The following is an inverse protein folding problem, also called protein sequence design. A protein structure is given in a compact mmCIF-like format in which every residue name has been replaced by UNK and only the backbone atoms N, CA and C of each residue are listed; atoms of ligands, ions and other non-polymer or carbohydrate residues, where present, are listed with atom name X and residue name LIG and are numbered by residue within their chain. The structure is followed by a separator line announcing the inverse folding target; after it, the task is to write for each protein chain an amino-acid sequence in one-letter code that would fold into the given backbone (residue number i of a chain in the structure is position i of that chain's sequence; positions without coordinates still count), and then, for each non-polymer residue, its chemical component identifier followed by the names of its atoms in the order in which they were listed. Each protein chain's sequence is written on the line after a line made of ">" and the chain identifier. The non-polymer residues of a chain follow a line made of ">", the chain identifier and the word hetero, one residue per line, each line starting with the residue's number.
data_IF_266852757691
#
_entry.id   IF_266852757691
#
_cell.length_a   1.000
_cell.length_b   1.000
_cell.length_c   1.000
_cell.angle_alpha   90.00
_cell.angle_beta   90.00
_cell.angle_gamma   90.00
#
_symmetry.space_group_name_H-M   'P 1'
#
loop_
_entity.id
_entity.type
_entity.pdbx_description
1 polymer ?
#
# COMPACT_ATOMS: atom_id res chain seq x y z
N UNK A 1 -9.88 8.38 -34.48
CA UNK A 1 -8.53 8.48 -33.43
C UNK A 1 -9.15 7.64 -32.61
N UNK A 2 -7.96 7.06 -31.91
CA UNK A 2 -8.84 6.28 -30.38
C UNK A 2 -9.05 6.96 -29.82
N UNK A 3 -10.22 6.72 -28.65
CA UNK A 3 -10.66 7.22 -27.65
C UNK A 3 -9.81 7.32 -26.53
N UNK A 4 -8.81 8.48 -26.44
CA UNK A 4 -8.06 9.24 -25.29
C UNK A 4 -8.82 8.48 -24.54
N UNK A 5 -8.36 7.39 -23.59
CA UNK A 5 -9.38 6.99 -22.12
C UNK A 5 -8.70 8.32 -21.37
N UNK A 6 -10.25 8.64 -19.90
CA UNK A 6 -9.98 9.30 -19.26
C UNK A 6 -9.03 9.21 -18.45
N UNK A 7 -7.87 10.38 -18.15
CA UNK A 7 -6.56 9.89 -17.07
C UNK A 7 -7.26 9.20 -15.98
N UNK A 8 -6.69 8.62 -15.16
CA UNK A 8 -7.29 8.09 -13.74
C UNK A 8 -6.49 9.44 -13.01
N UNK A 9 -7.60 9.96 -12.07
CA UNK A 9 -7.38 10.81 -11.48
C UNK A 9 -7.54 11.30 -10.32
N UNK A 10 -8.27 10.09 -9.27
CA UNK A 10 -9.10 9.67 -8.48
C UNK A 10 -8.31 8.38 -8.06
N UNK A 11 -7.98 8.22 -6.58
CA UNK A 11 -7.48 7.45 -5.84
C UNK A 11 -8.53 6.73 -4.62
N UNK A 12 -8.18 5.97 -4.19
CA UNK A 12 -9.31 5.14 -3.23
C UNK A 12 -8.34 4.21 -2.30
N UNK A 13 -8.15 4.91 -0.88
CA UNK A 13 -7.27 4.13 0.01
C UNK A 13 -7.66 3.58 0.70
N UNK A 14 -7.99 2.02 0.96
CA UNK A 14 -8.57 1.72 2.11
C UNK A 14 -7.62 1.90 3.54
N UNK A 15 -8.23 2.19 4.68
CA UNK A 15 -7.75 2.34 5.73
C UNK A 15 -8.33 2.36 6.97
N UNK A 16 -9.58 1.62 6.92
CA UNK A 16 -10.60 1.06 7.81
C UNK A 16 -10.24 -0.24 9.10
N UNK A 17 -9.16 -0.92 8.47
CA UNK A 17 -8.84 -2.09 9.00
C UNK A 17 -8.46 -1.81 10.43
N UNK A 18 -8.78 -3.16 11.48
CA UNK A 18 -8.29 -2.89 12.77
C UNK A 18 -7.26 -2.72 12.79
N UNK A 19 -6.18 -3.48 12.10
CA UNK A 19 -4.52 -3.95 12.99
C UNK A 19 -4.11 -4.33 13.80
N UNK A 20 -5.19 -5.48 13.98
CA UNK A 20 -4.70 -6.64 14.95
C UNK A 20 -3.15 -7.43 14.90
N UNK A 21 -2.78 -7.14 14.22
CA UNK A 21 -1.27 -7.79 13.83
C UNK A 21 -0.46 -7.12 14.69
N UNK A 22 -0.66 -5.92 15.08
CA UNK A 22 0.28 -5.11 15.48
C UNK A 22 0.00 -4.57 17.06
N UNK A 23 -0.87 -5.49 17.50
CA UNK A 23 -1.30 -5.27 18.72
C UNK A 23 -0.32 -5.36 19.89
N UNK A 24 0.49 -4.80 20.73
CA UNK A 24 -0.66 -3.36 21.59
C UNK A 24 -0.35 -2.13 20.93
N UNK A 25 0.56 -1.87 19.93
CA UNK A 25 0.70 -0.70 19.26
C UNK A 25 -0.23 0.07 19.00
N UNK A 26 -0.74 -1.12 18.07
CA UNK A 26 -2.37 -0.68 17.36
C UNK A 26 -3.70 -0.36 18.00
N UNK A 27 -3.56 -0.48 19.83
CA UNK A 27 -5.16 0.02 20.28
C UNK A 27 -5.19 0.94 20.43
N UNK A 28 -4.26 2.13 20.36
CA UNK A 28 -4.47 3.79 19.96
C UNK A 28 -4.19 4.74 18.75
N UNK A 29 -2.92 4.07 17.88
CA UNK A 29 -2.83 3.84 16.88
C UNK A 29 -3.32 3.39 15.37
N UNK A 30 -3.51 4.05 14.34
CA UNK A 30 -4.07 3.32 12.97
C UNK A 30 -2.23 2.85 12.87
N UNK A 31 -2.42 1.40 12.39
CA UNK A 31 -1.37 0.21 11.49
C UNK A 31 -0.91 1.55 10.79
N UNK A 32 -1.75 2.37 9.83
CA UNK A 32 -1.15 3.10 8.35
C UNK A 32 -0.27 4.13 8.72
N UNK A 33 -0.20 4.72 10.29
CA UNK A 33 0.37 5.34 11.20
C UNK A 33 1.97 4.85 11.46
N UNK A 34 2.27 3.43 11.47
CA UNK A 34 3.46 2.89 12.06
C UNK A 34 4.29 3.41 11.00
N UNK A 35 5.66 4.33 11.74
CA UNK A 35 6.45 4.36 10.93
C UNK A 35 7.79 3.34 10.82
N UNK A 36 7.88 3.59 8.91
CA UNK A 36 9.23 3.65 8.26
C UNK A 36 10.26 4.46 8.32
N UNK A 37 11.38 4.19 9.32
CA UNK A 37 11.75 5.08 9.56
C UNK A 37 11.41 6.33 10.97
N UNK A 38 11.03 7.59 9.93
CA UNK A 38 10.33 8.58 10.47
C UNK A 38 9.17 9.12 9.64
N UNK A 39 8.48 8.56 8.77
CA UNK A 39 7.98 8.99 7.97
C UNK A 39 6.74 7.77 8.00
N UNK A 40 5.10 8.13 8.29
CA UNK A 40 3.89 7.08 8.44
C UNK A 40 3.99 5.81 7.03
N UNK A 41 3.96 4.67 7.31
CA UNK A 41 3.26 4.09 6.29
C UNK A 41 2.59 4.74 4.99
N UNK A 42 1.33 5.32 5.48
CA UNK A 42 0.57 5.79 5.01
C UNK A 42 0.53 6.98 3.62
N UNK A 43 1.44 7.47 4.30
CA UNK A 43 2.21 8.86 3.71
C UNK A 43 2.84 8.10 2.24
N UNK A 44 4.27 7.50 2.23
CA UNK A 44 4.16 6.64 0.84
C UNK A 44 3.88 6.29 0.34
N UNK A 45 2.69 5.84 0.36
CA UNK A 45 1.27 5.47 -0.37
C UNK A 45 0.51 6.60 -1.58
N UNK A 46 0.34 7.63 -0.62
CA UNK A 46 0.50 8.74 -1.07
C UNK A 46 0.80 9.63 -1.20
N UNK A 47 1.98 9.36 -1.34
CA UNK A 47 3.16 9.95 -2.56
C UNK A 47 3.07 9.06 -3.30
N UNK A 48 3.07 8.35 -3.71
CA UNK A 48 2.71 7.19 -4.58
C UNK A 48 2.00 7.60 -5.66
N UNK A 49 0.49 7.75 -5.10
CA UNK A 49 -0.42 8.31 -5.71
C UNK A 49 0.07 10.06 -6.61
N UNK A 50 0.46 10.91 -5.61
CA UNK A 50 1.08 12.17 -6.01
C UNK A 50 1.90 12.40 -7.44
N UNK A 51 2.84 11.47 -7.20
CA UNK A 51 4.36 10.89 -8.51
C UNK A 51 3.44 10.53 -9.42
N UNK A 52 1.91 9.66 -9.27
CA UNK A 52 1.95 9.53 -10.30
C UNK A 52 0.47 9.55 -11.02
N UNK A 53 0.65 11.12 -10.55
CA UNK A 53 -0.07 11.94 -10.84
C UNK A 53 -1.82 12.17 -10.97
N UNK A 54 -2.38 11.56 -9.25
CA UNK A 54 -3.43 11.24 -8.87
C UNK A 54 -3.86 12.85 -7.98
N UNK A 55 -5.29 13.37 -8.65
CA UNK A 55 -5.29 14.96 -8.22
C UNK A 55 -6.34 14.76 -7.11
N UNK A 56 -7.22 13.77 -6.93
CA UNK A 56 -8.01 13.81 -5.42
C UNK A 56 -7.77 12.35 -5.37
N UNK A 57 -7.81 12.00 -3.68
CA UNK A 57 -7.55 11.46 -2.67
C UNK A 57 -8.39 10.83 -1.79
N UNK A 58 -9.47 9.56 -1.57
CA UNK A 58 -10.03 9.69 -0.60
C UNK A 58 -9.71 8.36 -0.05
N UNK A 59 -9.77 8.91 1.23
CA UNK A 59 -9.20 7.98 2.45
C UNK A 59 -10.52 6.92 3.07
N UNK A 60 -10.75 6.09 2.73
CA UNK A 60 -11.65 5.37 3.70
C UNK A 60 -11.09 4.85 4.90
N UNK A 61 -11.51 5.90 5.82
CA UNK A 61 -11.39 4.98 7.18
C UNK A 61 -12.12 4.42 8.20
N UNK A 62 -11.71 4.12 9.45
CA UNK A 62 -12.30 3.61 10.71
C UNK A 62 -12.90 4.26 11.96
N UNK A 63 -12.91 3.97 12.60
CA UNK A 63 -13.19 3.94 14.54
C UNK A 63 -11.61 4.30 15.15
N UNK A 64 -11.41 5.00 15.60
CA UNK A 64 -9.98 5.05 15.71
C UNK A 64 -8.76 5.52 15.03
N UNK A 65 -9.11 6.17 13.54
CA UNK A 65 -8.33 6.82 12.53
C UNK A 65 -7.84 8.42 12.65
N UNK A 66 -8.71 8.82 13.27
CA UNK A 66 -8.51 10.57 13.47
C UNK A 66 -6.55 11.00 13.23
N UNK A 67 -6.00 10.10 13.68
CA UNK A 67 -4.28 10.63 13.43
C UNK A 67 -3.70 10.16 12.07
N UNK A 68 -4.76 9.66 11.41
CA UNK A 68 -4.78 10.05 9.62
C UNK A 68 -4.66 11.11 9.22
N UNK A 69 -6.27 11.47 9.74
CA UNK A 69 -6.62 13.12 9.72
C UNK A 69 -5.61 13.93 10.23
N UNK A 70 -5.36 14.17 11.37
CA UNK A 70 -4.25 14.96 11.79
C UNK A 70 -2.96 15.24 11.45
N UNK A 71 -2.30 13.87 11.12
CA UNK A 71 -1.14 13.86 9.88
C UNK A 71 -1.20 14.63 8.46
N UNK A 72 -2.42 14.51 7.92
CA UNK A 72 -1.99 15.49 6.72
C UNK A 72 -2.93 17.16 6.98
N UNK A 73 -3.89 16.90 8.14
CA UNK A 73 -3.78 18.58 8.10
C UNK A 73 -3.25 19.60 8.67
N UNK A 74 -3.38 20.52 8.40
CA UNK A 74 -2.31 21.65 8.55
C UNK A 74 -2.69 21.86 10.11
N UNK A 75 -1.48 22.00 10.83
CA UNK A 75 -0.58 22.45 12.24
C UNK A 75 0.05 23.49 12.24
N UNK A 76 -0.79 24.91 12.19
CA UNK A 76 -0.53 26.41 12.21
C UNK A 76 0.44 26.81 13.38
N UNK A 77 0.27 25.80 14.41
CA UNK A 77 0.76 26.46 15.95
C UNK A 77 2.23 25.59 15.71
N UNK A 78 2.12 24.32 15.34
CA UNK A 78 3.69 23.83 14.74
C UNK A 78 4.42 24.81 13.83
N UNK A 79 3.84 25.27 12.62
CA UNK A 79 4.22 25.88 11.68
C UNK A 79 4.87 27.22 12.42
N UNK A 80 4.32 27.88 12.92
CA UNK A 80 4.86 29.09 13.50
C UNK A 80 5.89 28.68 14.60
N UNK A 81 6.42 27.79 14.92
CA UNK A 81 7.13 27.47 16.17
C UNK A 81 8.27 27.22 15.21
N UNK A 82 8.02 25.96 14.39
CA UNK A 82 9.33 26.18 13.58
C UNK A 82 9.97 27.02 12.65
N UNK A 83 9.04 27.81 12.59
CA UNK A 83 9.01 29.65 11.53
C UNK A 83 10.01 30.33 12.84
N UNK A 84 9.49 30.88 14.56
CA UNK A 84 10.03 31.02 14.98
C UNK A 84 11.41 30.88 15.38
N UNK A 85 11.96 29.30 15.47
CA UNK A 85 13.19 28.84 15.89
C UNK A 85 14.09 28.76 14.25
N UNK A 86 13.76 29.16 13.13
CA UNK A 86 14.30 29.07 12.11
C UNK A 86 14.93 27.86 11.63
N UNK A 87 13.43 26.71 11.76
CA UNK A 87 13.59 25.36 11.48
C UNK A 87 13.36 25.65 9.97
N UNK A 88 13.12 25.67 8.95
CA UNK A 88 13.13 26.10 7.71
C UNK A 88 12.96 24.95 6.76
N UNK A 89 13.39 23.78 7.30
CA UNK A 89 13.71 22.42 6.25
C UNK A 89 12.39 21.78 7.16
N UNK A 90 12.47 21.68 8.19
CA UNK A 90 11.53 20.81 8.49
C UNK A 90 9.83 21.70 8.46
N UNK A 91 9.82 22.99 8.55
CA UNK A 91 8.55 24.16 8.42
C UNK A 91 7.80 23.15 6.65
N UNK A 92 9.40 23.37 6.02
CA UNK A 92 8.87 22.98 4.01
C UNK A 92 8.17 21.40 4.32
N UNK A 93 8.46 20.54 4.92
CA UNK A 93 7.98 19.08 4.82
C UNK A 93 6.81 19.64 5.73
N UNK A 94 6.39 20.21 6.84
CA UNK A 94 5.04 19.93 7.28
C UNK A 94 4.30 20.89 6.29
N UNK A 95 4.37 22.19 5.57
CA UNK A 95 3.57 22.58 5.02
C UNK A 95 3.56 21.69 3.61
N UNK A 96 4.25 20.74 2.62
CA UNK A 96 4.26 20.34 1.71
C UNK A 96 2.92 19.10 1.78
N UNK A 97 3.24 18.28 3.45
CA UNK A 97 1.88 17.00 4.00
C UNK A 97 0.73 17.80 3.54
N UNK A 98 0.44 19.33 4.02
CA UNK A 98 -1.09 19.71 4.39
C UNK A 98 -1.79 20.14 2.78
N UNK A 99 -0.50 19.97 1.54
CA UNK A 99 -1.25 20.54 -0.03
C UNK A 99 -1.80 19.76 -0.50
N UNK A 100 -2.06 18.46 -0.02
CA UNK A 100 -2.39 17.17 -1.08
C UNK A 100 -3.90 17.18 -0.40
N UNK A 101 -5.09 17.47 -1.80
CA UNK A 101 -6.45 16.96 -1.47
C UNK A 101 -7.07 16.10 -0.85
N UNK A 102 -7.18 15.73 0.20
CA UNK A 102 -7.64 14.45 0.51
C UNK A 102 -9.01 14.60 1.34
N UNK A 103 -9.93 13.39 0.59
CA UNK A 103 -11.48 13.13 1.21
C UNK A 103 -10.78 12.38 2.41
N UNK A 104 -12.08 12.32 3.58
CA UNK A 104 -12.33 10.91 4.04
C UNK A 104 -13.51 10.98 4.12
N UNK A 105 -13.91 9.45 4.28
CA UNK A 105 -15.56 8.38 4.37
C UNK A 105 -14.95 7.57 4.97
N UNK A 106 -15.78 7.79 6.42
CA UNK A 106 -15.95 6.40 6.98
C UNK A 106 -17.09 5.29 6.80
N UNK A 107 -15.81 3.84 7.12
CA UNK A 107 -16.61 2.55 6.39
C UNK A 107 -17.32 2.69 8.34
N UNK A 108 -18.71 2.50 8.72
CA UNK A 108 -19.08 2.39 9.81
C UNK A 108 -19.04 1.05 10.25
N UNK A 109 -18.82 0.02 9.29
CA UNK A 109 -18.69 -1.57 9.85
C UNK A 109 -17.73 -1.92 9.15
N UNK A 110 -16.92 -2.74 9.60
CA UNK A 110 -15.47 -3.51 9.75
C UNK A 110 -16.17 -4.70 8.34
N UNK A 111 -16.96 -5.03 7.27
CA UNK A 111 -17.25 -5.81 6.29
C UNK A 111 -16.73 -6.43 5.40
N UNK A 112 -15.26 -6.01 5.54
CA UNK A 112 -13.82 -6.35 4.58
C UNK A 112 -13.56 -5.24 3.11
N UNK A 113 -12.87 -5.28 2.48
CA UNK A 113 -12.34 -4.67 1.75
C UNK A 113 -13.00 -3.90 0.45
N UNK A 114 -14.12 -5.25 0.12
CA UNK A 114 -14.96 -4.91 -1.12
C UNK A 114 -15.85 -3.70 -0.66
N UNK A 115 -16.04 -4.07 0.39
CA UNK A 115 -17.28 -2.82 1.28
C UNK A 115 -16.33 -1.60 1.57
N UNK A 116 -14.83 -1.59 2.05
CA UNK A 116 -14.75 -0.08 1.62
C UNK A 116 -14.45 0.17 0.94
N UNK A 117 -14.25 -0.62 -0.09
CA UNK A 117 -13.87 0.37 -1.95
C UNK A 117 -15.53 1.11 -2.11
N UNK A 118 -16.78 0.11 -1.74
CA UNK A 118 -18.21 0.48 -2.25
C UNK A 118 -18.34 1.99 -1.31
N UNK A 119 -17.93 2.24 0.04
CA UNK A 119 -17.74 3.25 0.44
C UNK A 119 -17.36 4.97 -0.51
N UNK A 120 -16.74 4.25 -1.59
CA UNK A 120 -16.28 5.44 -2.74
C UNK A 120 -16.75 5.91 -3.42
N UNK A 121 -18.51 4.80 -3.62
CA UNK A 121 -18.95 5.08 -4.82
C UNK A 121 -19.25 6.78 -4.96
N UNK A 122 -19.44 7.33 -4.42
CA UNK A 122 -20.22 9.10 -4.43
C UNK A 122 -18.94 9.64 -4.81
N UNK A 123 -17.90 9.53 -4.13
CA UNK A 123 -17.05 10.19 -4.83
C UNK A 123 -16.18 10.06 -6.08
N UNK A 124 -16.11 8.52 -6.40
CA UNK A 124 -15.61 8.29 -7.19
C UNK A 124 -16.25 8.48 -8.72
N UNK A 125 -18.11 8.22 -8.58
CA UNK A 125 -19.16 8.59 -9.75
C UNK A 125 -18.58 7.00 -10.78
N UNK A 126 -18.59 7.17 -12.02
CA UNK A 126 -18.94 6.84 -13.17
C UNK A 126 -17.37 7.21 -14.08
N UNK A 127 -16.17 7.25 -13.29
CA UNK A 127 -15.28 7.57 -13.65
C UNK A 127 -13.97 6.20 -12.98
N UNK A 128 -12.76 5.55 -14.16
CA UNK A 128 -12.35 4.50 -13.67
C UNK A 128 -11.63 5.16 -12.75
N UNK A 129 -10.98 4.19 -11.56
CA UNK A 129 -10.29 4.50 -10.36
C UNK A 129 -8.91 3.87 -10.11
N UNK A 130 -8.16 4.37 -9.18
CA UNK A 130 -7.10 3.42 -8.28
C UNK A 130 -7.74 3.47 -7.15
N UNK A 131 -7.15 1.88 -6.53
CA UNK A 131 -7.15 1.65 -5.57
C UNK A 131 -5.61 1.57 -5.13
N UNK A 132 -5.40 2.04 -4.08
CA UNK A 132 -4.44 1.56 -3.25
C UNK A 132 -4.36 1.16 -1.61
N UNK A 133 -3.35 0.03 -1.22
CA UNK A 133 -3.34 -0.57 -0.26
C UNK A 133 -2.66 0.03 0.84
N UNK A 134 -3.45 0.65 2.27
CA UNK A 134 -2.56 1.72 3.05
C UNK A 134 -1.47 0.89 3.69
N UNK A 135 -1.39 -0.51 3.57
CA UNK A 135 -0.34 -1.62 4.27
C UNK A 135 0.59 -1.62 2.84
N UNK A 136 0.54 -1.61 1.57
CA UNK A 136 1.36 -2.08 0.89
C UNK A 136 2.55 -1.11 0.60
N UNK A 137 3.53 -0.93 0.43
CA UNK A 137 4.57 -0.11 0.14
C UNK A 137 5.53 -0.85 -1.05
N UNK A 138 5.43 0.16 -2.28
CA UNK A 138 6.22 -0.24 -3.20
C UNK A 138 7.45 0.99 -3.28
N UNK A 139 8.65 -0.41 -2.99
CA UNK A 139 9.81 0.63 -4.02
C UNK A 139 9.91 0.47 -5.30
N UNK A 140 10.00 1.58 -6.10
CA UNK A 140 9.84 1.07 -7.57
C UNK A 140 10.96 2.89 -7.77
N UNK A 141 11.84 2.74 -8.90
CA UNK A 141 12.06 4.01 -9.89
C UNK A 141 11.07 4.54 -10.59
N UNK A 142 10.12 4.21 -11.10
CA UNK A 142 8.70 4.57 -11.55
C UNK A 142 7.42 3.84 -10.58
N UNK A 143 7.03 5.18 -9.95
CA UNK A 143 5.59 5.02 -9.22
C UNK A 143 4.85 3.62 -9.73
N UNK A 144 4.25 2.62 -8.76
CA UNK A 144 3.74 1.45 -9.31
C UNK A 144 2.71 1.71 -10.05
N UNK A 145 1.41 2.67 -9.13
CA UNK A 145 0.93 3.01 -9.91
C UNK A 145 0.60 3.70 -11.31
N UNK A 146 2.17 4.46 -11.22
CA UNK A 146 2.39 4.91 -12.86
C UNK A 146 2.24 3.96 -13.74
N UNK A 147 3.20 3.34 -13.51
CA UNK A 147 2.94 2.03 -14.72
C UNK A 147 1.64 0.78 -14.72
N UNK A 148 0.66 0.99 -13.73
CA UNK A 148 -0.70 0.41 -14.41
C UNK A 148 -1.12 1.62 -15.09
N UNK A 149 -0.96 2.75 -14.69
CA UNK A 149 -1.66 3.70 -15.62
C UNK A 149 -0.78 4.11 -17.10
N UNK A 150 0.39 3.66 -17.46
CA UNK A 150 0.56 3.36 -18.51
C UNK A 150 0.25 1.88 -19.50
N UNK A 151 -0.02 0.75 -18.44
CA UNK A 151 -0.71 -0.41 -19.22
C UNK A 151 -2.05 -0.16 -19.36
N UNK A 152 -3.16 0.70 -18.74
CA UNK A 152 -4.88 1.20 -18.89
C UNK A 152 -4.75 1.84 -19.99
N UNK A 153 -3.82 3.03 -20.36
CA UNK A 153 -3.73 3.47 -21.92
C UNK A 153 -3.85 2.72 -22.62
N UNK A 154 -2.74 1.52 -23.07
CA UNK A 154 -2.70 1.06 -23.80
C UNK A 154 -3.46 -0.06 -23.87
N UNK A 155 -3.97 -1.10 -22.81
CA UNK A 155 -5.30 -1.91 -22.44
C UNK A 155 -6.01 -1.51 -21.63
N UNK A 156 -7.13 -0.55 -21.80
CA UNK A 156 -8.25 -0.02 -21.20
C UNK A 156 -9.15 -1.21 -20.32
N UNK A 157 -9.24 -1.05 -19.53
CA UNK A 157 -10.28 -2.16 -18.68
C UNK A 157 -9.60 -1.87 -17.06
N UNK A 158 -9.72 -2.89 -16.13
CA UNK A 158 -9.66 -3.19 -14.81
C UNK A 158 -7.81 -3.84 -14.53
N UNK A 159 -7.24 -3.13 -13.95
CA UNK A 159 -5.59 -3.74 -14.24
C UNK A 159 -5.50 -3.62 -12.59
N UNK A 160 -4.57 -4.89 -12.37
CA UNK A 160 -4.28 -5.83 -11.13
C UNK A 160 -2.87 -5.63 -11.00
N UNK A 161 -2.28 -4.81 -10.11
CA UNK A 161 -0.90 -5.21 -9.50
C UNK A 161 -0.32 -6.45 -9.10
N UNK A 162 0.26 -7.17 -9.73
CA UNK A 162 0.58 -8.47 -9.35
C UNK A 162 2.01 -8.73 -9.45
N UNK A 163 2.63 -9.89 -8.75
CA UNK A 163 4.05 -10.51 -8.53
C UNK A 163 3.40 -11.65 -8.11
N UNK A 164 4.69 -12.61 -8.51
CA UNK A 164 4.75 -13.61 -8.05
C UNK A 164 5.14 -14.11 -6.53
N UNK A 165 4.70 -14.77 -6.07
CA UNK A 165 4.76 -15.04 -4.69
C UNK A 165 5.47 -16.80 -4.62
N UNK A 166 5.72 -16.96 -3.65
CA UNK A 166 6.12 -18.09 -2.82
C UNK A 166 4.87 -19.21 -2.80
N UNK A 167 5.11 -20.39 -3.13
CA UNK A 167 3.80 -20.93 -2.90
C UNK A 167 2.88 -21.19 -1.78
N UNK A 168 4.05 -21.01 -0.70
CA UNK A 168 3.32 -21.15 0.35
C UNK A 168 2.60 -20.26 0.96
N UNK A 169 2.65 -19.12 0.44
CA UNK A 169 1.92 -17.67 0.94
C UNK A 169 0.94 -17.62 0.07
N UNK A 170 0.11 -17.91 -1.11
CA UNK A 170 -0.60 -18.05 -1.74
C UNK A 170 -1.92 -17.88 -1.54
N UNK A 171 -1.80 -18.57 -0.07
CA UNK A 171 -3.32 -18.41 1.02
C UNK A 171 -3.74 -17.00 1.62
N UNK A 172 -2.60 -16.13 1.15
CA UNK A 172 -2.03 -14.64 1.92
C UNK A 172 -2.65 -13.87 1.08
N UNK A 173 -3.32 -14.21 -0.36
CA UNK A 173 -3.52 -12.82 -1.58
C UNK A 173 -4.64 -13.81 -2.06
N UNK A 174 -5.35 -12.71 -2.81
CA UNK A 174 -6.21 -12.86 -4.44
C UNK A 174 -4.94 -13.28 -5.17
N UNK A 175 -5.86 -14.63 -5.51
CA UNK A 175 -4.58 -15.13 -6.85
C UNK A 175 -5.34 -15.25 -8.01
N UNK A 176 -4.68 -14.86 -9.07
CA UNK A 176 -5.31 -14.60 -10.81
C UNK A 176 -5.06 -16.13 -11.35
N UNK A 177 -5.86 -16.56 -11.80
CA UNK A 177 -5.54 -17.90 -13.44
C UNK A 177 -5.51 -16.61 -14.64
N UNK A 178 -4.01 -16.35 -14.94
CA UNK A 178 -3.46 -15.99 -15.77
C UNK A 178 -3.75 -16.40 -17.54
N UNK A 179 -4.14 -15.62 -18.16
CA UNK A 179 -4.17 -16.29 -19.81
C UNK A 179 -3.15 -15.29 -20.53
N UNK A 180 -2.30 -15.54 -21.06
CA UNK A 180 -0.94 -14.45 -21.87
C UNK A 180 -1.65 -14.16 -22.81
N UNK A 181 -1.41 -12.07 -22.65
CA UNK A 181 -1.75 -11.15 -23.48
C UNK A 181 0.03 -10.72 -24.46
N UNK A 182 0.55 -10.19 -23.34
CA UNK A 182 1.99 -9.95 -23.53
C UNK A 182 3.09 -10.31 -22.44
N UNK A 183 4.48 -9.82 -22.81
CA UNK A 183 4.97 -9.42 -21.42
C UNK A 183 4.67 -8.97 -20.05
N UNK A 184 4.77 -9.74 -19.43
CA UNK A 184 4.32 -9.10 -17.77
C UNK A 184 3.10 -9.24 -18.00
N UNK A 185 2.23 -9.21 -19.22
CA UNK A 185 0.66 -8.71 -18.78
C UNK A 185 -0.06 -9.82 -19.07
N UNK A 186 -1.31 -10.57 -18.54
CA UNK A 186 -1.89 -11.57 -18.40
C UNK A 186 -3.55 -10.99 -18.71
N UNK A 187 -4.78 -11.14 -19.01
CA UNK A 187 -5.62 -11.58 -18.72
C UNK A 187 -6.23 -12.52 -17.96
N UNK A 188 -6.83 -11.60 -16.83
CA UNK A 188 -7.58 -12.56 -15.52
C UNK A 188 -8.45 -13.55 -16.08
N UNK A 189 -8.95 -15.01 -16.25
CA UNK A 189 -9.60 -15.73 -16.52
C UNK A 189 -10.71 -15.92 -15.57
N UNK A 190 -9.63 -16.12 -14.25
CA UNK A 190 -10.59 -16.56 -12.90
C UNK A 190 -9.71 -15.52 -11.88
N UNK A 191 -9.64 -15.18 -10.60
CA UNK A 191 -9.83 -14.48 -9.21
C UNK A 191 -10.24 -15.86 -8.01
N UNK A 192 -9.25 -15.84 -7.12
CA UNK A 192 -10.05 -16.74 -6.12
C UNK A 192 -8.96 -15.81 -4.69
N UNK A 193 -10.02 -15.79 -3.64
CA UNK A 193 -9.68 -14.98 -2.58
C UNK A 193 -8.97 -15.72 -1.76
N UNK A 194 -7.18 -16.11 -1.27
CA UNK A 194 -6.97 -17.01 -0.50
C UNK A 194 -7.18 -18.50 -0.82
N UNK A 195 -6.88 -18.79 -2.09
CA UNK A 195 -6.93 -20.31 -2.07
C UNK A 195 -6.39 -21.08 -1.43
N UNK A 196 -6.52 -22.50 -1.14
CA UNK A 196 -5.97 -23.43 -0.30
C UNK A 196 -4.48 -23.29 -1.79
N UNK A 197 -3.21 -24.10 -0.91
CA UNK A 197 -1.84 -23.80 -1.64
C UNK A 197 -2.83 -24.49 -3.15
N UNK A 198 -3.00 -26.20 -2.76
CA UNK A 198 -3.20 -27.01 -3.61
C UNK A 198 -4.71 -26.50 -4.35
N UNK A 199 -5.09 -25.28 -4.31
CA UNK A 199 -6.25 -25.02 -5.32
C UNK A 199 -6.19 -23.86 -5.93
N UNK A 200 -4.90 -23.02 -5.79
CA UNK A 200 -4.22 -22.14 -6.20
C UNK A 200 -4.03 -22.10 -7.95
N UNK A 201 -4.46 -20.99 -8.53
CA UNK A 201 -4.79 -21.62 -9.94
C UNK A 201 -3.25 -20.96 -10.46
N UNK A 202 -2.51 -19.77 -9.88
CA UNK A 202 -1.51 -19.92 -10.17
C UNK A 202 -0.29 -19.52 -8.92
N UNK A 203 0.71 -18.74 -9.19
CA UNK A 203 1.60 -17.75 -8.11
C UNK A 203 1.68 -16.35 -8.30
N UNK A 204 0.94 -15.89 -9.30
CA UNK A 204 0.25 -14.57 -9.54
C UNK A 204 -0.94 -14.22 -8.40
N UNK A 205 -0.18 -13.29 -7.47
CA UNK A 205 -0.65 -12.89 -6.21
C UNK A 205 -0.93 -10.99 -6.55
N UNK A 206 -2.19 -10.63 -6.23
CA UNK A 206 -2.64 -9.31 -6.30
C UNK A 206 -2.00 -8.86 -5.13
N UNK A 207 -1.46 -7.58 -5.45
CA UNK A 207 -0.35 -6.90 -4.30
C UNK A 207 -0.95 -5.46 -4.18
N UNK A 208 -1.94 -5.00 -3.94
CA UNK A 208 -2.29 -3.86 -3.10
C UNK A 208 -2.75 -2.94 -3.97
N UNK A 209 -2.07 -2.55 -5.49
CA UNK A 209 -2.44 -1.82 -6.61
C UNK A 209 -3.49 -2.65 -8.03
N UNK A 210 -4.50 -1.51 -7.96
CA UNK A 210 -5.42 -1.53 -9.01
C UNK A 210 -5.56 -0.15 -9.28
N UNK A 211 -6.28 -0.55 -10.75
CA UNK A 211 -6.86 0.41 -11.52
C UNK A 211 -8.29 -0.40 -11.80
N UNK A 212 -9.55 0.37 -11.27
CA UNK A 212 -10.81 -0.21 -11.33
C UNK A 212 -11.81 0.78 -11.91
N UNK A 213 -12.80 0.22 -13.10
CA UNK A 213 -13.28 0.42 -13.95
C UNK A 213 -15.04 0.51 -13.09
N UNK A 214 -16.07 1.24 -13.00
CA UNK A 214 -16.71 2.19 -11.89
C UNK A 214 -17.56 0.92 -12.16
N UNK A 215 -18.49 -0.04 -12.81
CA UNK A 215 -19.28 -1.02 -12.69
C UNK A 215 -18.58 -1.83 -11.77
N UNK A 216 -17.63 -2.05 -10.80
CA UNK A 216 -17.47 -2.32 -9.71
C UNK A 216 -18.39 -2.19 -8.72
N UNK A 217 -18.85 -1.47 -8.52
CA UNK A 217 -19.90 -0.78 -7.27
C UNK A 217 -21.68 -1.32 -7.70
N UNK A 218 -21.75 -2.01 -8.92
CA UNK A 218 -22.45 -2.39 -8.86
C UNK A 218 -22.36 -4.27 -8.87
N UNK A 219 -21.29 -4.45 -8.80
CA UNK A 219 -21.18 -5.78 -8.60
C UNK A 219 -20.53 -5.96 -6.97
N UNK A 220 -20.51 -5.08 -6.36
CA UNK A 220 -19.76 -5.23 -4.82
C UNK A 220 -21.45 -5.08 -3.75
N UNK A 221 -22.23 -4.10 -4.76
CA UNK A 221 -23.35 -3.98 -3.95
C UNK A 221 -24.49 -5.38 -4.02
N UNK A 222 -23.93 -6.25 -5.26
CA UNK A 222 -24.53 -7.94 -5.02
C UNK A 222 -23.80 -8.29 -4.92
N UNK A 223 -22.48 -8.14 -3.98
CA UNK A 223 -21.48 -9.74 -3.50
C UNK A 223 -22.03 -10.17 -2.53
N UNK A 224 -22.46 -11.03 -2.10
CA UNK A 224 -22.56 -11.81 -0.67
C UNK A 224 -21.28 -12.04 0.35
N UNK A 225 -21.34 -12.27 1.69
CA UNK A 225 -20.00 -12.27 1.96
C UNK A 225 -19.76 -13.47 2.13
N UNK A 226 -18.27 -13.26 1.23
CA UNK A 226 -17.70 -14.60 1.72
C UNK A 226 -16.46 -15.08 2.94
N UNK A 227 -15.70 -15.68 2.77
CA UNK A 227 -14.32 -15.82 3.33
C UNK A 227 -14.12 -14.87 4.68
N UNK A 228 -14.44 -15.63 5.87
CA UNK A 228 -14.57 -14.19 7.29
C UNK A 228 -15.73 -13.82 7.46
N UNK A 229 -16.89 -13.87 6.56
CA UNK A 229 -17.76 -13.07 6.32
C UNK A 229 -17.96 -11.52 6.07
N UNK A 230 -16.59 -11.73 5.20
CA UNK A 230 -16.69 -10.07 4.73
C UNK A 230 -17.17 -9.85 2.82
N UNK A 231 -17.51 -8.63 2.61
CA UNK A 231 -17.50 -8.71 1.41
C UNK A 231 -16.03 -8.21 0.48
N UNK A 232 -15.31 -9.39 -0.25
CA UNK A 232 -14.25 -9.42 -0.10
C UNK A 232 -14.37 -8.67 -1.59
N UNK A 233 -13.13 -7.74 -2.07
CA UNK A 233 -13.06 -7.10 -3.70
C UNK A 233 -12.59 -8.21 -4.69
N UNK A 234 -11.63 -8.80 -4.30
CA UNK A 234 -11.41 -10.10 -5.39
C UNK A 234 -13.02 -10.85 -5.43
N UNK A 235 -13.78 -10.94 -5.01
CA UNK A 235 -15.13 -11.46 -5.38
C UNK A 235 -15.99 -10.83 -6.14
N UNK A 236 -15.77 -9.38 -6.04
CA UNK A 236 -16.64 -8.60 -7.06
C UNK A 236 -15.59 -8.46 -8.42
N UNK A 237 -14.20 -8.15 -8.50
CA UNK A 237 -13.39 -8.18 -9.58
C UNK A 237 -13.13 -9.70 -10.28
N UNK A 238 -13.69 -11.11 -9.75
CA UNK A 238 -14.76 -12.20 -10.63
C UNK A 238 -15.62 -12.32 -11.23
N UNK A 239 -16.10 -11.09 -10.63
CA UNK A 239 -17.82 -10.99 -11.41
C UNK A 239 -17.37 -9.70 -12.50
N UNK A 240 -16.76 -9.01 -12.29
CA UNK A 240 -16.17 -8.00 -13.35
C UNK A 240 -15.46 -8.54 -14.10
N UNK A 241 -14.38 -9.65 -14.38
CA UNK A 241 -13.63 -10.89 -15.33
C UNK A 241 -14.55 -10.88 -16.18
N UNK A 242 -15.92 -11.62 -15.62
CA UNK A 242 -16.99 -12.57 -16.69
C UNK A 242 -17.68 -11.27 -17.83
N UNK A 243 -17.36 -9.91 -17.28
CA UNK A 243 -18.15 -9.21 -17.93
C UNK A 243 -17.29 -8.05 -18.77
N UNK A 244 -16.52 -7.78 -18.41
CA UNK A 244 -15.01 -6.89 -18.93
C UNK A 244 -13.66 -7.34 -19.03
N UNK A 245 -12.98 -6.94 -19.99
CA UNK A 245 -11.35 -6.98 -19.54
C UNK A 245 -10.91 -6.69 -18.22
N UNK A 246 -10.27 -7.57 -17.76
CA UNK A 246 -9.80 -7.95 -16.30
C UNK A 246 -7.72 -8.00 -16.45
N UNK A 247 -6.87 -6.99 -16.67
CA UNK A 247 -5.89 -7.30 -16.93
C UNK A 247 -4.90 -7.86 -15.15
N UNK A 248 -4.31 -8.69 -15.16
CA UNK A 248 -3.11 -9.08 -14.03
C UNK A 248 -1.55 -8.44 -15.01
N UNK A 249 -1.30 -7.28 -14.26
CA UNK A 249 0.43 -6.79 -14.95
C UNK A 249 1.52 -6.75 -13.82
N UNK A 250 2.43 -7.28 -14.17
CA UNK A 250 3.64 -7.98 -13.25
C UNK A 250 4.43 -6.20 -13.41
N UNK A 251 4.18 -5.36 -12.43
CA UNK A 251 4.85 -4.53 -11.58
C UNK A 251 6.38 -4.75 -11.37
N UNK A 252 7.37 -3.48 -11.61
CA UNK A 252 8.67 -3.83 -11.48
C UNK A 252 8.75 -2.60 -9.84
N UNK A 253 9.27 -3.03 -9.30
CA UNK A 253 9.99 -2.43 -7.78
C UNK A 253 9.54 -3.87 -6.97
N UNK A 254 10.22 -3.39 -5.36
CA UNK A 254 10.30 -4.29 -4.49
C UNK A 254 8.68 -3.85 -3.79
N UNK A 255 8.03 -4.91 -3.15
CA UNK A 255 7.14 -4.53 -2.06
C UNK A 255 7.28 -4.98 -0.84
N UNK A 256 7.01 -4.05 0.41
CA UNK A 256 6.84 -4.67 1.57
C UNK A 256 5.25 -4.35 1.90
N UNK A 257 5.02 -5.88 2.77
CA UNK A 257 3.82 -6.00 3.59
C UNK A 257 4.14 -5.23 4.93
N UNK A 258 3.82 -3.85 4.80
CA UNK A 258 4.12 -3.46 5.84
C UNK A 258 2.52 -3.53 7.26
N UNK A 259 1.69 -4.59 6.60
CA UNK A 259 0.54 -4.91 6.90
C UNK A 259 1.15 -6.11 8.45
N UNK A 260 2.35 -6.64 7.85
CA UNK A 260 2.61 -8.04 8.54
C UNK A 260 4.17 -7.34 9.76
N UNK A 261 4.53 -8.00 10.68
CA UNK A 261 5.89 -7.34 11.62
C UNK A 261 6.93 -8.07 10.47
N UNK A 262 7.29 -8.59 9.78
CA UNK A 262 8.47 -8.83 9.48
C UNK A 262 8.52 -8.22 7.86
N UNK A 263 7.47 -8.28 7.26
CA UNK A 263 7.32 -7.06 5.85
C UNK A 263 7.91 -5.21 6.37
N UNK A 264 6.74 -5.25 7.71
CA UNK A 264 7.57 -4.07 8.32
C UNK A 264 8.92 -3.93 8.72
N UNK A 265 9.65 -4.78 9.18
CA UNK A 265 10.93 -4.54 10.22
C UNK A 265 11.41 -4.83 8.30
N UNK A 266 11.76 -5.40 7.67
CA UNK A 266 12.45 -5.18 6.54
C UNK A 266 11.97 -4.29 5.70
N UNK A 267 11.39 -3.32 5.70
CA UNK A 267 10.88 -2.02 5.42
C UNK A 267 11.55 -1.10 6.27
N UNK A 268 11.39 -0.83 7.30
CA UNK A 268 11.92 -0.14 8.14
C UNK A 268 13.98 -0.63 7.99
N UNK A 269 14.21 -1.78 7.60
CA UNK A 269 15.85 -2.00 7.72
C UNK A 269 16.35 -1.13 6.82
N UNK A 270 15.38 -1.12 5.37
CA UNK A 270 15.93 -1.06 4.16
C UNK A 270 15.75 0.59 3.84
N UNK A 271 14.57 0.88 4.39
CA UNK A 271 14.27 2.35 4.56
C UNK A 271 15.64 3.07 4.81
N UNK A 272 15.65 2.63 5.79
CA UNK A 272 16.52 3.35 6.80
C UNK A 272 18.07 3.20 6.08
N UNK A 273 18.76 1.94 5.20
CA UNK A 273 19.82 1.86 4.48
C UNK A 273 19.98 3.02 3.52
N UNK A 274 18.83 3.25 2.89
CA UNK A 274 18.80 4.43 1.83
C UNK A 274 18.99 5.25 2.05
N UNK A 275 19.01 6.17 3.19
CA UNK A 275 18.99 7.35 4.31
C UNK A 275 20.14 7.60 4.13
N UNK A 276 21.13 8.76 3.63
CA UNK A 276 22.47 8.67 3.56
C UNK A 276 22.91 9.36 5.12
N UNK A 277 22.09 10.22 5.63
CA UNK A 277 22.25 10.93 7.02
C UNK A 277 22.01 9.22 8.28
N UNK A 278 21.68 8.12 7.91
CA UNK A 278 21.46 7.34 8.91
C UNK A 278 22.34 5.87 8.30
N UNK A 279 22.96 5.66 7.03
CA UNK A 279 23.16 4.45 6.69
C UNK A 279 24.17 4.02 7.17
N UNK A 280 25.30 4.78 7.01
CA UNK A 280 27.07 4.50 7.23
C UNK A 280 26.75 3.95 8.98
N UNK A 281 26.25 4.60 9.99
CA UNK A 281 26.05 4.51 11.59
C UNK A 281 25.31 2.97 11.22
N UNK A 282 24.70 2.83 10.82
CA UNK A 282 23.19 1.82 10.81
C UNK A 282 23.79 0.18 10.30
N UNK A 283 24.87 0.60 9.14
CA UNK A 283 25.29 -0.70 8.45
C UNK A 283 26.47 -1.22 9.45
N UNK A 284 27.30 -0.27 10.18
CA UNK A 284 28.18 -0.29 11.33
C UNK A 284 27.55 -1.64 11.96
N UNK A 285 26.34 -0.87 13.02
CA UNK A 285 25.74 -1.55 13.90
C UNK A 285 25.46 -2.74 13.64
N UNK A 286 24.44 -3.09 12.04
CA UNK A 286 23.99 -4.54 11.78
C UNK A 286 25.53 -5.18 11.82
N UNK A 287 26.43 -4.68 10.95
CA UNK A 287 27.29 -5.74 11.03
C UNK A 287 27.87 -6.23 12.36
N UNK A 288 27.79 -5.55 13.37
CA UNK A 288 28.17 -5.77 14.70
C UNK A 288 27.53 -7.04 15.44
N UNK A 289 26.08 -6.83 15.06
CA UNK A 289 24.93 -7.67 15.24
C UNK A 289 25.68 -8.72 14.83
N UNK A 290 25.64 -9.39 13.48
CA UNK A 290 26.22 -10.24 12.44
C UNK A 290 27.07 -10.79 13.25
N UNK A 291 27.90 -10.32 13.67
CA UNK A 291 29.21 -10.91 14.06
C UNK A 291 29.08 -11.27 15.22
N UNK A 292 28.29 -10.65 15.91
CA UNK A 292 28.10 -11.45 17.67
C UNK A 292 27.50 -12.68 17.12
N UNK A 293 26.34 -12.67 16.61
CA UNK A 293 25.46 -14.03 16.62
C UNK A 293 26.34 -14.90 15.97
N UNK A 294 27.14 -15.13 14.58
CA UNK A 294 28.42 -15.83 14.25
C UNK A 294 29.14 -16.44 15.34
N UNK A 295 29.81 -15.37 16.14
CA UNK A 295 31.14 -15.86 17.01
C UNK A 295 30.72 -14.90 18.72
N UNK A 296 30.54 -15.80 19.70
CA UNK A 296 29.99 -15.29 20.79
C UNK A 296 31.53 -14.65 21.22
N UNK A 297 33.13 -15.18 20.87
CA UNK A 297 34.08 -14.98 21.42
C UNK A 297 34.72 -13.31 21.33
N UNK A 298 34.21 -13.13 19.60
CA UNK A 298 34.13 -11.88 18.88
C UNK A 298 33.22 -11.05 19.45
N UNK A 299 32.24 -11.62 20.24
CA UNK A 299 31.06 -10.60 20.29
C UNK A 299 31.88 -9.78 21.74
N UNK A 300 32.55 -10.47 22.60
CA UNK A 300 33.37 -9.74 23.46
C UNK A 300 34.20 -8.74 23.15
N UNK A 301 34.66 -8.50 22.53
CA UNK A 301 35.63 -8.05 21.87
C UNK A 301 34.81 -6.53 20.98
N UNK A 302 33.68 -6.72 20.58
CA UNK A 302 32.70 -5.97 19.67
C UNK A 302 32.41 -5.01 20.94
N UNK A 303 31.53 -5.63 21.91
CA UNK A 303 31.39 -4.96 23.22
C UNK A 303 32.34 -3.65 23.64
N UNK A 304 33.55 -3.92 23.86
CA UNK A 304 34.61 -3.26 24.32
C UNK A 304 35.12 -2.11 23.37
N UNK A 305 34.58 -1.96 22.40
CA UNK A 305 34.83 -0.91 20.94
C UNK A 305 33.74 -0.03 21.21
N UNK A 306 32.27 -0.74 21.90
CA UNK A 306 31.07 0.68 21.94
C UNK A 306 30.95 1.06 23.39
N UNK A 307 31.39 0.47 24.15
CA UNK A 307 32.57 1.58 25.57
C UNK A 307 33.07 2.86 25.22
N UNK A 308 34.18 2.30 24.29
CA UNK A 308 35.05 3.82 23.98
C UNK A 308 34.72 4.53 23.23
N UNK A 309 33.76 4.55 22.35
CA UNK A 309 33.36 5.93 21.37
C UNK A 309 32.00 6.35 22.18
N UNK A 310 31.67 6.16 23.39
CA UNK A 310 30.10 7.18 24.11
C UNK A 310 31.09 8.08 24.98
#
# INVERSE_FOLDING_TARGET
>A
MPNRTSPIRKAVIPAAGLGTRFLPATKAQPKEMLPIVDKPAIQYIIEEAIQSGIEEILIITGRNKRAIEDHFDRNIELELTLKAQGKYDLLGLVEELSNVTIHYVRQKEAKGLGHAVLCAKQFVGNEPFAVLLGDDIIDSPVPCLRQLMDVYSDYPGTILGVQEVPKHKVSSYGVVKPSPVIENLWQAQDLIEKPAVEEAPSRLAVLGRYIIEPEIFQLLENTEPGRGGEIQLTDGLRKLARLKPVYAFHFDGRRYDVGDKQGYLEATVEFALKRPDLRENFLRYLNKIRIAEMDPELAATVSEDLEQEV
#
